data_IF_004217048015
#
_entry.id   IF_004217048015
#
_cell.length_a   1.000
_cell.length_b   1.000
_cell.length_c   1.000
_cell.angle_alpha   90.00
_cell.angle_beta   90.00
_cell.angle_gamma   90.00
#
_symmetry.space_group_name_H-M   'P 1'
#
loop_
_entity.id
_entity.type
_entity.pdbx_description
1 polymer ?
#
# COMPACT_ATOMS: atom_id res chain seq x y z
N UNK A 1 -9.05 23.25 10.59
CA UNK A 1 -9.54 23.07 9.26
C UNK A 1 -9.00 21.59 9.44
N UNK A 2 -7.62 21.32 9.49
CA UNK A 2 -7.11 20.35 9.52
C UNK A 2 -7.59 18.73 10.58
N UNK A 3 -7.58 18.97 11.47
CA UNK A 3 -8.49 18.09 12.47
C UNK A 3 -9.70 17.68 12.11
N UNK A 4 -10.46 18.15 11.28
CA UNK A 4 -11.93 17.92 10.82
C UNK A 4 -11.77 16.59 9.57
N UNK A 5 -10.80 16.63 8.99
CA UNK A 5 -10.02 16.13 7.71
C UNK A 5 -9.90 14.97 8.37
N UNK A 6 -8.74 14.93 9.25
CA UNK A 6 -8.48 13.72 9.64
C UNK A 6 -8.89 12.86 10.79
N UNK A 7 -10.41 13.35 11.58
CA UNK A 7 -11.06 13.23 12.02
C UNK A 7 -11.98 11.89 10.94
N UNK A 8 -12.96 12.80 9.94
CA UNK A 8 -13.26 12.43 8.74
C UNK A 8 -12.89 11.05 8.39
N UNK A 9 -11.73 11.12 7.68
CA UNK A 9 -10.49 10.21 7.52
C UNK A 9 -10.66 9.11 8.33
N UNK A 10 -10.46 9.04 9.82
CA UNK A 10 -10.07 8.19 11.04
C UNK A 10 -11.64 7.40 11.16
N UNK A 11 -12.67 8.00 10.47
CA UNK A 11 -14.36 7.71 10.72
C UNK A 11 -14.65 6.72 9.59
N UNK A 12 -13.91 7.29 8.67
CA UNK A 12 -14.39 6.38 7.50
C UNK A 12 -13.22 4.96 7.04
N UNK A 13 -12.39 5.11 7.77
CA UNK A 13 -11.12 3.77 7.83
C UNK A 13 -11.85 2.91 8.97
N UNK A 14 -12.65 3.93 10.02
CA UNK A 14 -12.56 2.56 11.16
C UNK A 14 -14.52 2.13 10.66
N UNK A 15 -15.41 2.90 9.58
CA UNK A 15 -16.56 2.60 9.19
C UNK A 15 -16.78 1.40 8.14
N UNK A 16 -15.19 1.82 7.34
CA UNK A 16 -14.82 0.97 6.35
C UNK A 16 -14.34 -0.74 6.97
N UNK A 17 -13.40 -0.46 7.60
CA UNK A 17 -13.42 -1.58 8.95
C UNK A 17 -14.69 -2.49 9.17
N UNK A 18 -15.43 -1.61 9.84
CA UNK A 18 -16.43 -2.03 10.28
C UNK A 18 -17.65 -2.76 9.57
N UNK A 19 -17.55 -2.62 8.20
CA UNK A 19 -18.60 -2.55 7.24
C UNK A 19 -17.60 -4.11 6.74
N UNK A 20 -16.45 -4.28 6.19
CA UNK A 20 -15.73 -5.68 6.68
C UNK A 20 -15.56 -6.15 7.77
N UNK A 21 -16.07 -6.18 8.54
CA UNK A 21 -15.68 -6.88 10.24
C UNK A 21 -16.58 -8.33 10.14
N UNK A 22 -17.15 -9.09 9.11
CA UNK A 22 -17.27 -10.19 9.02
C UNK A 22 -15.51 -11.12 8.86
N UNK A 23 -14.56 -10.33 8.01
CA UNK A 23 -13.84 -10.82 6.89
C UNK A 23 -12.79 -10.23 8.76
N UNK A 24 -12.67 -9.14 9.10
CA UNK A 24 -11.55 -8.89 10.04
C UNK A 24 -11.82 -10.36 11.13
N UNK A 25 -13.17 -10.66 11.68
CA UNK A 25 -13.63 -11.75 12.49
C UNK A 25 -12.75 -12.77 12.41
N UNK A 26 -12.42 -13.36 11.25
CA UNK A 26 -11.97 -14.43 11.00
C UNK A 26 -10.42 -14.24 10.89
N UNK A 27 -9.34 -13.38 11.16
CA UNK A 27 -8.51 -12.80 10.94
C UNK A 27 -8.15 -13.05 13.01
N UNK A 28 -7.06 -13.55 13.22
CA UNK A 28 -6.41 -13.72 14.63
C UNK A 28 -5.84 -12.33 14.78
N UNK A 29 -5.43 -11.80 16.43
CA UNK A 29 -4.67 -10.56 16.58
C UNK A 29 -3.58 -10.18 15.71
N UNK A 30 -2.83 -11.58 15.92
CA UNK A 30 -1.47 -11.86 15.08
C UNK A 30 -1.80 -11.14 13.73
N UNK A 31 -2.47 -11.78 13.02
CA UNK A 31 -2.78 -11.71 11.48
C UNK A 31 -2.81 -10.22 11.43
N UNK A 32 -3.88 -9.86 12.19
CA UNK A 32 -4.14 -8.25 12.00
C UNK A 32 -3.21 -7.42 12.00
N UNK A 33 -1.92 -7.60 13.03
CA UNK A 33 -0.84 -7.06 13.19
C UNK A 33 0.08 -7.35 12.57
N UNK A 34 0.46 -8.40 11.93
CA UNK A 34 0.93 -8.48 11.10
C UNK A 34 1.06 -7.84 9.73
N UNK A 35 -0.68 -7.84 9.40
CA UNK A 35 -1.32 -6.89 8.17
C UNK A 35 -0.81 -5.81 8.28
N UNK A 36 -1.22 -5.04 9.31
CA UNK A 36 -0.91 -3.62 9.75
C UNK A 36 0.99 -2.78 9.63
N UNK A 37 1.40 -3.87 9.88
CA UNK A 37 2.74 -4.28 9.93
C UNK A 37 3.71 -4.14 8.84
N UNK A 38 2.62 -4.80 7.76
CA UNK A 38 3.43 -5.38 6.21
C UNK A 38 2.78 -3.47 5.74
N UNK A 39 1.61 -3.29 5.65
CA UNK A 39 1.39 -1.88 4.74
C UNK A 39 2.60 -1.12 5.29
N UNK A 40 2.64 -0.77 6.73
CA UNK A 40 4.02 0.28 6.63
C UNK A 40 5.55 -0.01 5.89
N UNK A 41 5.31 -1.23 6.50
CA UNK A 41 6.63 -1.85 5.60
C UNK A 41 7.00 -1.20 4.54
N UNK A 42 5.64 -1.83 3.29
CA UNK A 42 5.85 -1.61 2.17
C UNK A 42 5.50 -0.16 1.91
N UNK A 43 5.06 1.00 1.89
CA UNK A 43 4.25 1.89 1.80
C UNK A 43 6.10 2.26 2.45
N UNK A 44 6.82 2.29 3.25
CA UNK A 44 7.77 2.59 3.68
C UNK A 44 9.55 2.13 2.33
N UNK A 45 8.66 1.05 2.13
CA UNK A 45 10.15 0.80 0.89
C UNK A 45 9.68 1.52 -0.29
N UNK A 46 8.40 1.92 -1.12
CA UNK A 46 7.83 2.04 -1.93
C UNK A 46 8.33 3.73 -1.81
N UNK A 47 8.30 4.28 -0.65
CA UNK A 47 8.50 6.00 -0.37
C UNK A 47 9.96 5.99 -0.74
N UNK A 48 11.29 5.16 -0.26
CA UNK A 48 12.35 5.09 0.25
C UNK A 48 12.86 4.77 -1.43
N UNK A 49 12.33 3.92 -2.06
CA UNK A 49 12.83 3.73 -3.69
C UNK A 49 12.54 4.88 -4.52
N UNK A 50 11.10 5.24 -4.22
CA UNK A 50 10.77 6.51 -5.48
C UNK A 50 11.40 7.69 -4.80
N UNK A 51 11.90 8.16 -3.33
CA UNK A 51 12.60 9.28 -2.83
C UNK A 51 14.46 9.30 -3.26
N UNK A 52 14.56 8.29 -2.93
CA UNK A 52 15.95 8.22 -3.30
C UNK A 52 16.08 7.64 -4.49
N UNK A 53 15.90 6.08 -4.98
CA UNK A 53 16.27 5.72 -6.28
C UNK A 53 15.61 6.21 -7.44
N UNK A 54 14.54 6.79 -7.19
CA UNK A 54 13.69 7.40 -8.54
C UNK A 54 14.63 8.64 -8.36
N UNK A 55 14.54 9.60 -7.79
CA UNK A 55 15.14 10.67 -7.73
C UNK A 55 17.27 10.27 -8.00
N UNK A 56 18.15 9.40 -7.64
CA UNK A 56 19.66 9.21 -8.22
C UNK A 56 18.78 8.42 -9.27
N UNK A 57 18.07 7.39 -9.76
CA UNK A 57 18.06 7.45 -11.22
C UNK A 57 17.92 8.68 -12.66
N UNK A 58 17.09 9.28 -12.29
CA UNK A 58 16.63 10.47 -12.60
C UNK A 58 18.20 11.85 -12.92
N UNK A 59 18.88 11.82 -12.50
CA UNK A 59 20.07 12.70 -12.06
C UNK A 59 21.26 12.62 -13.21
N UNK A 60 21.16 11.19 -13.33
CA UNK A 60 21.71 10.61 -15.13
C UNK A 60 20.98 11.58 -16.54
N UNK A 61 19.92 12.24 -16.40
CA UNK A 61 19.34 12.50 -17.14
C UNK A 61 19.15 14.05 -17.48
N UNK A 62 20.13 14.74 -18.54
CA UNK A 62 19.91 16.16 -18.19
C UNK A 62 19.00 17.09 -18.84
N UNK A 63 17.85 16.07 -19.52
CA UNK A 63 16.88 16.50 -20.31
C UNK A 63 15.20 16.45 -19.62
N UNK A 64 15.26 17.87 -19.15
CA UNK A 64 14.07 18.42 -17.70
C UNK A 64 12.74 17.65 -18.36
N UNK A 65 11.97 17.25 -19.35
CA UNK A 65 11.11 16.91 -19.95
C UNK A 65 11.09 15.46 -19.57
N UNK A 66 12.26 14.78 -20.29
CA UNK A 66 12.81 13.22 -20.25
C UNK A 66 12.75 12.62 -18.78
N UNK A 67 13.33 14.08 -18.29
CA UNK A 67 13.45 13.77 -16.45
C UNK A 67 12.00 13.31 -16.06
N UNK A 68 11.36 14.14 -15.94
CA UNK A 68 9.66 14.09 -15.74
C UNK A 68 8.92 12.88 -16.18
N UNK A 69 8.68 12.19 -17.38
CA UNK A 69 8.44 10.89 -17.87
C UNK A 69 8.70 9.89 -17.43
N UNK A 70 10.01 10.00 -17.06
CA UNK A 70 11.37 8.48 -16.49
C UNK A 70 10.93 8.48 -14.96
N UNK A 71 10.89 9.75 -14.77
CA UNK A 71 10.56 10.02 -13.07
C UNK A 71 8.88 9.45 -12.84
N UNK A 72 7.66 9.31 -13.31
CA UNK A 72 6.58 9.03 -13.30
C UNK A 72 6.50 7.78 -13.80
N UNK A 73 7.14 7.04 -14.63
CA UNK A 73 6.98 5.24 -14.96
C UNK A 73 7.84 4.84 -13.50
N UNK A 74 8.90 5.61 -13.02
CA UNK A 74 9.74 5.09 -11.93
C UNK A 74 8.47 4.62 -10.51
N UNK A 75 7.88 5.73 -10.66
CA UNK A 75 6.68 5.89 -9.69
C UNK A 75 5.52 4.40 -9.92
N UNK A 76 5.07 4.58 -11.00
CA UNK A 76 4.16 3.61 -11.47
C UNK A 76 4.74 2.13 -11.30
N UNK A 77 5.89 2.08 -12.14
CA UNK A 77 6.26 0.57 -11.70
C UNK A 77 6.76 0.22 -10.00
N UNK A 78 7.15 1.57 -9.48
CA UNK A 78 6.77 1.13 -7.99
C UNK A 78 6.12 0.55 -7.35
N UNK A 79 5.04 1.29 -7.43
CA UNK A 79 3.48 1.01 -7.04
C UNK A 79 3.14 -0.35 -7.23
N UNK A 80 3.09 -0.79 -8.64
CA UNK A 80 2.35 -1.62 -8.85
C UNK A 80 3.60 -2.45 -8.53
N UNK A 81 4.83 -3.13 -8.56
CA UNK A 81 5.76 -3.96 -7.82
C UNK A 81 5.30 -3.58 -6.22
N UNK A 82 5.71 -2.92 -5.62
CA UNK A 82 4.96 -2.87 -4.01
C UNK A 82 3.73 -3.25 -3.22
N UNK A 83 2.67 -2.97 -4.34
CA UNK A 83 1.46 -3.53 -4.39
C UNK A 83 1.60 -5.56 -4.50
N UNK A 84 1.70 -5.71 -5.34
CA UNK A 84 2.26 -6.93 -5.71
C UNK A 84 2.97 -7.78 -4.67
N UNK A 85 4.07 -7.49 -4.64
CA UNK A 85 4.22 -8.01 -3.28
C UNK A 85 4.05 -7.80 -1.69
N UNK A 86 3.18 -6.94 -1.47
CA UNK A 86 2.28 -6.65 -0.37
C UNK A 86 0.98 -7.89 -0.41
N UNK A 87 0.54 -7.73 -1.54
CA UNK A 87 -0.34 -8.77 -1.58
C UNK A 87 -0.39 -10.06 -1.46
N UNK A 88 1.02 -10.71 -2.05
CA UNK A 88 1.75 -12.36 -1.62
C UNK A 88 1.79 -11.98 -0.39
N UNK A 89 2.52 -11.05 0.79
CA UNK A 89 3.19 -11.32 1.98
C UNK A 89 1.17 -11.29 2.68
N UNK A 90 0.58 -10.51 2.51
CA UNK A 90 -0.71 -10.21 3.38
C UNK A 90 -1.49 -11.78 3.03
N UNK A 91 -1.51 -11.95 1.32
CA UNK A 91 -1.97 -13.80 1.28
C UNK A 91 -1.46 -14.91 2.60
N UNK A 92 -0.16 -14.84 2.38
CA UNK A 92 1.03 -15.47 3.28
C UNK A 92 0.60 -15.05 4.87
N UNK A 93 0.28 -14.26 5.59
CA UNK A 93 -0.15 -14.02 6.88
C UNK A 93 -1.39 -14.44 6.94
N UNK A 94 -2.52 -13.96 6.03
CA UNK A 94 -3.84 -14.26 6.30
C UNK A 94 -3.87 -16.21 5.87
N UNK A 95 -3.21 -17.03 5.47
CA UNK A 95 -3.71 -17.84 5.08
C UNK A 95 -4.44 -18.05 3.79
N UNK A 96 -4.28 -17.00 2.33
CA UNK A 96 -5.39 -17.05 1.71
C UNK A 96 -6.53 -16.89 2.16
N UNK A 97 -6.93 -16.12 3.04
CA UNK A 97 -8.14 -15.97 3.61
C UNK A 97 -8.34 -14.35 3.12
N UNK A 98 -7.76 -14.11 2.44
CA UNK A 98 -8.03 -12.26 1.87
C UNK A 98 -8.09 -12.88 0.48
N UNK A 99 -8.03 -13.44 -0.13
CA UNK A 99 -7.69 -14.01 -1.85
C UNK A 99 -8.85 -14.67 -1.85
N UNK A 100 -9.69 -15.84 -1.26
CA UNK A 100 -10.78 -16.04 -1.17
C UNK A 100 -11.51 -14.90 -1.44
N UNK A 101 -11.77 -13.62 -0.62
CA UNK A 101 -13.05 -13.22 -0.26
C UNK A 101 -12.86 -11.61 -1.35
N UNK A 102 -11.78 -11.43 -1.48
CA UNK A 102 -11.20 -10.43 -3.29
C UNK A 102 -12.04 -11.44 -4.32
N UNK A 103 -12.20 -12.71 -4.40
CA UNK A 103 -13.09 -12.91 -5.36
C UNK A 103 -14.44 -13.13 -5.28
N UNK A 104 -14.84 -12.72 -3.99
CA UNK A 104 -16.36 -12.80 -4.15
C UNK A 104 -16.96 -11.78 -4.32
N UNK A 105 -16.34 -10.72 -3.87
CA UNK A 105 -16.47 -9.13 -4.35
C UNK A 105 -16.30 -8.49 -5.63
N UNK A 106 -15.61 -9.10 -7.24
CA UNK A 106 -15.88 -9.01 -8.01
C UNK A 106 -16.99 -9.77 -8.71
#
# INVERSE_FOLDING_TARGET
MDYIFYTVAILILIYRLLDHHRFIKKLSVKQIIGIGLSYIMYIGLATAIIYYGGNWLVSFISVNVLKHIIFFVIVAITIYATIFLLEKTLTKISNGIIKEQSYKSS
#
